data_IF_615210194297
#
_entry.id   IF_615210194297
#
_cell.length_a   1.000
_cell.length_b   1.000
_cell.length_c   1.000
_cell.angle_alpha   90.00
_cell.angle_beta   90.00
_cell.angle_gamma   90.00
#
_symmetry.space_group_name_H-M   'P 1'
#
loop_
_entity.id
_entity.type
_entity.pdbx_description
1 polymer ?
#
# COMPACT_ATOMS: atom_id res chain seq x y z
N UNK A 1 28.24 -10.74 9.27
CA UNK A 1 28.09 -10.73 7.68
C UNK A 1 28.92 -9.72 6.84
N UNK A 2 29.39 -10.49 6.19
CA UNK A 2 30.18 -9.22 5.33
C UNK A 2 28.99 -8.76 4.57
N UNK A 3 30.02 -7.87 3.97
CA UNK A 3 28.78 -6.77 2.80
C UNK A 3 28.34 -7.66 1.49
N UNK A 4 29.68 -8.94 0.63
CA UNK A 4 29.70 -9.54 0.12
C UNK A 4 28.66 -10.86 0.38
N UNK A 5 28.25 -11.17 1.39
CA UNK A 5 27.32 -12.24 2.06
C UNK A 5 25.53 -11.79 2.35
N UNK A 6 25.32 -10.15 2.61
CA UNK A 6 24.44 -10.02 2.33
C UNK A 6 23.63 -10.01 1.17
N UNK A 7 24.63 -9.42 0.14
CA UNK A 7 23.86 -8.86 -1.46
C UNK A 7 23.85 -10.53 -1.90
N UNK A 8 24.42 -11.87 -1.70
CA UNK A 8 24.04 -12.91 -2.59
C UNK A 8 22.32 -13.51 -1.72
N UNK A 9 22.03 -13.04 -0.63
CA UNK A 9 21.12 -13.99 0.24
C UNK A 9 19.96 -12.64 -0.48
N UNK A 10 20.32 -11.48 -0.46
CA UNK A 10 18.94 -10.70 -0.99
C UNK A 10 18.57 -11.11 -2.55
N UNK A 11 19.75 -11.27 -3.30
CA UNK A 11 19.60 -11.99 -4.68
C UNK A 11 18.52 -13.62 -4.93
N UNK A 12 19.28 -14.32 -3.80
CA UNK A 12 18.53 -15.31 -3.68
C UNK A 12 17.23 -15.27 -3.20
N UNK A 13 17.10 -14.22 -2.32
CA UNK A 13 15.42 -13.82 -2.03
C UNK A 13 14.41 -13.54 -3.50
N UNK A 14 14.90 -12.44 -4.01
CA UNK A 14 14.87 -11.79 -5.04
C UNK A 14 14.08 -13.41 -6.05
N UNK A 15 14.90 -13.89 -6.37
CA UNK A 15 14.85 -14.85 -7.50
C UNK A 15 13.77 -15.75 -7.01
N UNK A 16 13.13 -15.65 -5.82
CA UNK A 16 11.87 -16.13 -5.06
C UNK A 16 10.60 -15.59 -5.28
N UNK A 17 10.69 -14.71 -5.84
CA UNK A 17 9.74 -13.18 -5.86
C UNK A 17 8.45 -14.21 -6.82
N UNK A 18 9.31 -14.74 -7.90
CA UNK A 18 8.01 -15.76 -8.95
C UNK A 18 7.44 -16.98 -8.12
N UNK A 19 7.51 -17.58 -7.34
CA UNK A 19 7.09 -18.15 -6.53
C UNK A 19 5.75 -17.62 -5.42
N UNK A 20 6.32 -16.46 -5.13
CA UNK A 20 5.11 -16.11 -4.29
C UNK A 20 3.92 -15.51 -4.46
N UNK A 21 3.09 -15.70 -3.72
CA UNK A 21 1.66 -15.62 -3.91
C UNK A 21 1.25 -14.90 -2.62
N UNK A 22 0.53 -13.19 -2.93
CA UNK A 22 0.57 -12.31 -2.40
C UNK A 22 -1.44 -11.71 -2.53
N UNK A 23 -1.99 -12.23 -1.28
CA UNK A 23 -3.81 -11.56 -1.37
C UNK A 23 -3.26 -10.50 -1.19
N UNK A 24 -3.97 -9.33 -1.49
CA UNK A 24 -3.99 -7.84 -1.26
C UNK A 24 -5.14 -7.73 -0.99
N UNK A 25 -6.25 -7.02 0.23
CA UNK A 25 -7.22 -6.72 0.61
C UNK A 25 -7.22 -5.24 1.03
N UNK A 26 -8.25 -4.71 0.08
CA UNK A 26 -8.73 -2.92 0.96
C UNK A 26 -9.19 -2.45 0.07
N UNK A 27 -8.93 -0.98 0.06
CA UNK A 27 -9.47 -0.07 -0.25
C UNK A 27 -8.69 0.29 -2.00
N UNK A 28 -9.91 0.09 -3.09
CA UNK A 28 -9.20 -0.05 -4.06
C UNK A 28 -9.62 1.73 -4.99
N UNK A 29 -8.81 1.83 -5.50
CA UNK A 29 -8.59 3.41 -6.18
C UNK A 29 -7.96 3.55 -7.94
N UNK A 30 -8.97 4.01 -8.30
CA UNK A 30 -8.33 4.52 -9.76
C UNK A 30 -7.37 5.83 -9.62
N UNK A 31 -6.37 6.37 -10.08
CA UNK A 31 -5.94 7.36 -10.33
C UNK A 31 -5.66 7.78 -11.70
N UNK A 32 -6.45 9.12 -11.79
CA UNK A 32 -6.24 9.88 -12.98
C UNK A 32 -5.62 10.63 -13.15
N UNK A 33 -4.70 11.16 -14.29
CA UNK A 33 -4.43 12.04 -14.60
C UNK A 33 -4.65 12.84 -15.69
N UNK A 34 -5.14 14.15 -15.68
CA UNK A 34 -5.44 15.36 -16.64
C UNK A 34 -4.01 16.00 -17.00
N UNK A 35 -3.79 15.57 -17.95
CA UNK A 35 -2.58 16.36 -18.30
C UNK A 35 -2.57 17.59 -19.28
N UNK A 36 -1.99 18.78 -19.47
CA UNK A 36 -2.28 19.79 -19.91
C UNK A 36 -1.21 20.94 -19.70
N UNK A 37 -2.49 22.14 -20.75
CA UNK A 37 -1.39 23.41 -20.11
C UNK A 37 -2.49 24.52 -19.93
N UNK A 38 -2.01 25.64 -18.82
CA UNK A 38 -2.71 26.57 -19.18
C UNK A 38 -2.32 28.02 -19.68
N UNK A 39 -3.63 28.34 -20.54
CA UNK A 39 -3.20 29.48 -21.63
C UNK A 39 -4.20 30.70 -21.17
N UNK A 40 -5.03 30.63 -20.07
CA UNK A 40 -6.09 31.60 -20.02
C UNK A 40 -6.69 31.51 -18.73
N UNK A 41 -7.19 32.64 -17.86
CA UNK A 41 -7.88 32.72 -16.79
C UNK A 41 -9.51 32.19 -17.57
N UNK A 42 -10.42 31.57 -16.81
CA UNK A 42 -11.98 31.54 -17.06
C UNK A 42 -12.70 32.90 -17.20
N UNK A 43 -13.26 33.25 -18.07
CA UNK A 43 -14.12 34.46 -18.04
C UNK A 43 -15.18 34.65 -17.03
N UNK A 44 -15.32 32.85 -16.74
CA UNK A 44 -16.45 32.52 -15.39
C UNK A 44 -16.41 33.25 -13.77
N UNK A 45 -14.97 33.20 -13.90
CA UNK A 45 -14.67 32.91 -12.63
C UNK A 45 -13.12 32.91 -12.60
N UNK A 46 -12.41 33.84 -11.52
CA UNK A 46 -10.39 33.62 -11.54
C UNK A 46 -9.98 32.15 -11.24
N UNK A 47 -9.96 31.39 -11.78
CA UNK A 47 -9.79 30.02 -11.97
C UNK A 47 -8.81 30.19 -13.30
N UNK A 48 -7.99 28.93 -13.45
CA UNK A 48 -7.11 28.79 -14.78
C UNK A 48 -8.16 27.59 -15.84
N UNK A 49 -7.84 27.85 -16.92
CA UNK A 49 -8.22 27.35 -17.70
C UNK A 49 -7.29 25.91 -18.46
N UNK A 50 -7.79 24.98 -18.15
CA UNK A 50 -6.79 23.75 -18.49
C UNK A 50 -7.26 22.83 -19.45
N UNK A 51 -6.53 23.07 -20.67
CA UNK A 51 -6.42 22.34 -21.73
C UNK A 51 -6.32 21.17 -21.46
N UNK A 52 -6.54 20.26 -21.86
CA UNK A 52 -6.03 18.68 -21.44
C UNK A 52 -5.57 17.95 -23.13
N UNK A 53 -4.37 18.00 -22.78
CA UNK A 53 -3.80 17.15 -24.03
C UNK A 53 -3.40 15.81 -23.86
N UNK A 54 -3.38 15.29 -22.50
CA UNK A 54 -3.04 13.26 -22.46
C UNK A 54 -4.10 13.26 -20.98
N UNK A 55 -4.30 12.21 -21.01
CA UNK A 55 -5.09 11.39 -19.81
C UNK A 55 -4.49 10.06 -19.40
N UNK A 56 -4.50 9.51 -18.51
CA UNK A 56 -3.87 8.77 -18.14
C UNK A 56 -4.56 7.78 -16.81
N UNK A 57 -4.75 6.68 -17.17
CA UNK A 57 -5.49 5.67 -15.34
C UNK A 57 -4.69 5.13 -15.28
N UNK A 58 -4.14 4.79 -13.65
CA UNK A 58 -3.26 4.40 -13.22
C UNK A 58 -3.81 3.11 -12.24
N UNK A 59 -3.32 2.30 -11.37
CA UNK A 59 -3.92 1.28 -10.45
C UNK A 59 -3.53 2.38 -9.17
N UNK A 60 -4.24 2.79 -8.08
CA UNK A 60 -4.15 3.33 -7.12
C UNK A 60 -4.48 2.52 -5.83
N UNK A 61 -4.06 2.54 -4.74
CA UNK A 61 -4.61 2.36 -3.42
C UNK A 61 -3.87 1.08 -3.63
N UNK A 62 -5.21 -0.21 -2.78
CA UNK A 62 -4.62 -1.91 -3.03
C UNK A 62 -4.58 -2.06 -4.66
N UNK A 63 -4.95 -1.35 -5.57
CA UNK A 63 -4.55 -2.07 -6.80
C UNK A 63 -3.17 -1.48 -7.05
N UNK A 64 -2.67 -0.33 -6.55
CA UNK A 64 -1.17 -0.11 -7.01
C UNK A 64 -0.66 -0.92 -6.25
N UNK A 65 -0.58 -1.59 -5.06
CA UNK A 65 -0.01 -2.78 -3.87
C UNK A 65 0.03 -4.00 -4.86
N UNK A 66 -1.08 -4.42 -5.88
CA UNK A 66 -1.29 -5.44 -6.82
C UNK A 66 0.23 -5.62 -7.99
N UNK A 67 -0.08 -4.26 -8.76
CA UNK A 67 0.69 -3.55 -9.57
C UNK A 67 2.25 -3.67 -9.15
N UNK A 68 2.66 -3.04 -8.14
CA UNK A 68 4.05 -3.50 -7.73
C UNK A 68 4.67 -4.85 -6.94
N UNK A 69 3.60 -5.77 -7.17
CA UNK A 69 4.19 -6.87 -5.97
C UNK A 69 4.36 -7.87 -7.93
N UNK A 70 3.51 -7.87 -8.82
CA UNK A 70 3.62 -8.21 -9.91
C UNK A 70 5.02 -7.50 -10.98
N UNK A 71 4.63 -6.47 -10.52
CA UNK A 71 5.94 -5.70 -11.50
C UNK A 71 7.17 -6.14 -10.83
N UNK A 72 7.44 -6.61 -9.17
CA UNK A 72 8.32 -6.99 -8.61
C UNK A 72 8.60 -8.65 -9.52
N UNK A 73 7.71 -9.15 -10.27
CA UNK A 73 7.54 -10.42 -10.66
C UNK A 73 6.52 -11.42 -9.46
N UNK A 74 6.15 -11.28 -8.50
CA UNK A 74 5.25 -12.11 -7.72
C UNK A 74 4.04 -11.99 -8.10
N UNK A 75 2.98 -12.90 -7.65
CA UNK A 75 1.82 -13.17 -8.02
C UNK A 75 0.68 -12.64 -7.29
N UNK A 76 -0.14 -11.73 -7.58
CA UNK A 76 -1.12 -10.86 -6.85
C UNK A 76 -2.57 -11.19 -7.00
N UNK A 77 -3.79 -11.56 -5.88
CA UNK A 77 -4.85 -11.62 -6.21
C UNK A 77 -5.45 -10.58 -5.57
N UNK A 78 -6.39 -9.82 -5.91
CA UNK A 78 -7.09 -8.14 -5.54
C UNK A 78 -8.55 -8.75 -5.34
N UNK A 79 -8.48 -8.64 -3.43
CA UNK A 79 -9.81 -8.05 -2.86
C UNK A 79 -10.14 -7.09 -2.69
N UNK A 80 -11.19 -6.58 -3.15
CA UNK A 80 -11.69 -5.14 -2.33
C UNK A 80 -13.25 -4.99 -3.04
N UNK A 81 -13.53 -3.85 -3.00
CA UNK A 81 -15.22 -3.71 -3.31
C UNK A 81 -14.85 -2.17 -4.61
N UNK A 82 -15.69 -2.27 -5.69
CA UNK A 82 -16.04 -1.54 -7.09
C UNK A 82 -17.29 -0.96 -7.07
N UNK A 83 -17.67 -0.34 -8.20
CA UNK A 83 -18.85 0.41 -8.26
C UNK A 83 -18.82 -0.15 -9.60
N UNK A 84 -20.79 -0.63 -9.77
CA UNK A 84 -21.20 -0.55 -11.01
C UNK A 84 -20.62 0.45 -12.36
N UNK A 85 -19.85 1.17 -12.55
CA UNK A 85 -19.32 1.93 -12.78
C UNK A 85 -18.31 1.64 -14.26
N UNK A 86 -18.33 2.69 -15.03
CA UNK A 86 -17.00 2.16 -16.15
C UNK A 86 -15.44 2.10 -15.59
N UNK A 87 -15.42 3.28 -14.33
CA UNK A 87 -14.18 3.09 -13.93
C UNK A 87 -13.93 1.24 -13.48
N UNK A 88 -15.08 1.48 -12.47
CA UNK A 88 -14.67 -0.26 -12.04
C UNK A 88 -14.96 -1.27 -13.28
N UNK A 89 -15.04 -1.06 -14.34
CA UNK A 89 -14.95 -2.24 -15.62
C UNK A 89 -13.38 -1.53 -16.07
N UNK A 90 -13.07 -0.56 -16.20
CA UNK A 90 -11.70 -0.41 -16.29
C UNK A 90 -10.52 -1.08 -15.93
N UNK A 91 -10.54 -0.96 -14.47
CA UNK A 91 -9.95 -1.61 -13.12
C UNK A 91 -10.15 -3.03 -13.45
N UNK A 92 -10.98 -3.53 -13.67
CA UNK A 92 -10.91 -5.01 -13.95
C UNK A 92 -10.36 -5.40 -15.52
N UNK A 93 -10.44 -4.35 -16.12
CA UNK A 93 -9.58 -5.03 -17.37
C UNK A 93 -8.29 -4.69 -17.25
N UNK A 94 -7.67 -3.76 -16.55
CA UNK A 94 -5.89 -3.24 -15.98
C UNK A 94 -5.77 -4.29 -15.30
N UNK A 95 -6.47 -4.41 -14.38
CA UNK A 95 -6.03 -6.79 -13.56
C UNK A 95 -5.81 -7.33 -14.35
N UNK A 96 -6.64 -7.89 -15.68
CA UNK A 96 -6.87 -8.34 -16.55
C UNK A 96 -5.81 -8.08 -17.72
N UNK A 97 -5.21 -7.16 -18.04
CA UNK A 97 -4.15 -7.12 -18.74
C UNK A 97 -2.44 -7.60 -17.98
N UNK A 98 -3.14 -7.50 -16.37
CA UNK A 98 -1.20 -7.89 -15.72
C UNK A 98 -1.49 -9.44 -15.51
N UNK A 99 -2.48 -9.92 -15.85
CA UNK A 99 -2.85 -11.37 -15.87
C UNK A 99 -3.20 -11.64 -14.32
N UNK A 100 -3.45 -10.66 -13.61
CA UNK A 100 -3.89 -10.62 -12.21
C UNK A 100 -5.49 -11.01 -11.81
N UNK A 101 -5.96 -12.22 -11.46
CA UNK A 101 -7.49 -13.14 -11.24
C UNK A 101 -8.41 -11.48 -10.70
N UNK A 102 -9.72 -11.29 -10.61
CA UNK A 102 -10.64 -10.24 -10.25
C UNK A 102 -11.51 -11.13 -10.00
N UNK A 103 -11.83 -12.61 -9.50
CA UNK A 103 -12.60 -13.13 -8.48
C UNK A 103 -12.94 -12.69 -7.52
N UNK A 104 -11.71 -11.80 -6.52
CA UNK A 104 -11.91 -10.96 -5.40
C UNK A 104 -12.94 -9.83 -5.23
N UNK A 105 -13.11 -9.21 -6.14
CA UNK A 105 -13.66 -7.74 -6.58
C UNK A 105 -14.98 -8.23 -6.51
N UNK A 106 -15.56 -7.26 -5.48
CA UNK A 106 -17.21 -7.30 -5.33
C UNK A 106 -17.40 -5.67 -5.82
N UNK A 107 -18.73 -5.98 -6.91
CA UNK A 107 -19.38 -4.89 -7.45
C UNK A 107 -20.44 -4.38 -6.34
N UNK A 108 -21.02 -3.41 -5.87
CA UNK A 108 -21.69 -1.96 -5.55
C UNK A 108 -22.11 -1.63 -6.07
N UNK A 109 -23.39 -1.86 -5.91
CA UNK A 109 -24.43 -0.31 -7.26
C UNK A 109 -24.33 0.87 -6.87
N UNK A 110 -24.73 0.55 -5.47
CA UNK A 110 -25.09 2.13 -5.09
C UNK A 110 -23.71 2.85 -4.56
N UNK A 111 -22.46 2.34 -4.64
CA UNK A 111 -21.01 2.92 -4.27
C UNK A 111 -20.60 3.57 -5.85
N UNK A 112 -20.09 4.78 -6.14
CA UNK A 112 -18.79 4.65 -7.39
C UNK A 112 -17.54 4.20 -6.80
N UNK A 113 -16.92 3.73 -8.25
CA UNK A 113 -15.48 3.39 -7.76
C UNK A 113 -14.52 4.56 -7.42
N UNK A 114 -13.46 4.75 -6.42
CA UNK A 114 -12.97 5.81 -6.02
C UNK A 114 -12.49 6.15 -6.90
N UNK A 115 -12.01 7.25 -7.70
CA UNK A 115 -11.11 8.38 -8.05
C UNK A 115 -10.36 8.76 -7.51
N UNK A 116 -9.23 9.29 -7.89
CA UNK A 116 -8.53 10.67 -7.90
C UNK A 116 -7.96 10.95 -9.09
N UNK A 117 -8.44 12.20 -9.64
CA UNK A 117 -8.45 12.87 -10.61
C UNK A 117 -7.18 13.74 -10.84
N UNK A 118 -6.15 13.77 -11.13
CA UNK A 118 -5.18 14.99 -10.65
C UNK A 118 -5.00 15.69 -12.05
N UNK A 119 -5.18 17.49 -11.96
CA UNK A 119 -5.57 18.17 -13.06
C UNK A 119 -3.74 18.55 -13.23
N UNK A 120 -3.08 18.22 -13.93
CA UNK A 120 -1.44 18.70 -14.14
C UNK A 120 -1.33 19.75 -15.45
N UNK A 121 -0.56 20.98 -14.73
CA UNK A 121 -0.62 21.60 -16.21
C UNK A 121 1.12 22.23 -16.11
N UNK A 122 1.94 22.39 -16.74
CA UNK A 122 3.36 23.29 -17.29
C UNK A 122 3.94 22.05 -15.75
N UNK A 123 4.12 20.62 -15.58
CA UNK A 123 4.45 20.09 -14.71
C UNK A 123 3.96 20.54 -13.17
N UNK A 124 2.98 20.89 -12.82
CA UNK A 124 2.51 21.62 -12.05
C UNK A 124 1.11 20.81 -11.40
N UNK A 125 0.92 20.58 -10.20
CA UNK A 125 -0.62 20.11 -9.82
C UNK A 125 -1.25 20.97 -9.64
N UNK A 126 -2.45 21.52 -10.66
CA UNK A 126 -3.40 22.46 -10.69
C UNK A 126 -4.56 22.43 -9.73
N UNK A 127 -4.95 21.42 -9.14
CA UNK A 127 -5.94 20.60 -8.47
C UNK A 127 -6.23 18.90 -8.49
N UNK A 128 -6.67 18.58 -7.66
CA UNK A 128 -7.27 17.22 -7.35
C UNK A 128 -8.71 16.81 -7.48
N UNK A 129 -9.79 16.00 -8.11
CA UNK A 129 -10.71 16.08 -7.31
C UNK A 129 -10.81 14.69 -6.83
N UNK A 130 -11.31 14.53 -6.02
CA UNK A 130 -12.03 12.96 -5.32
C UNK A 130 -13.03 12.40 -5.77
N UNK A 131 -14.01 11.51 -5.76
CA UNK A 131 -14.72 10.85 -6.20
C UNK A 131 -14.66 9.85 -5.37
N UNK A 132 -15.24 9.70 -4.00
CA UNK A 132 -15.44 8.51 -3.57
C UNK A 132 -16.10 8.50 -2.50
N UNK A 133 -16.80 7.01 -1.74
CA UNK A 133 -17.21 6.69 -0.90
C UNK A 133 -16.47 6.86 0.54
N UNK A 134 -16.71 7.32 1.72
CA UNK A 134 -16.17 6.85 2.91
C UNK A 134 -16.53 6.03 3.85
N UNK A 135 -18.13 5.74 3.70
CA UNK A 135 -18.93 4.92 4.62
C UNK A 135 -18.35 3.32 4.22
N UNK A 136 -18.67 2.40 5.29
CA UNK A 136 -18.24 1.04 5.22
C UNK A 136 -18.99 0.40 4.46
N UNK A 137 -17.99 -0.25 3.55
CA UNK A 137 -19.07 -1.40 2.94
C UNK A 137 -19.96 -2.32 2.97
N UNK A 138 -20.88 -2.93 2.61
CA UNK A 138 -21.56 -3.66 3.00
C UNK A 138 -21.14 -4.64 3.92
N UNK A 139 -21.83 -5.35 4.56
CA UNK A 139 -21.32 -6.40 5.48
C UNK A 139 -21.31 -8.20 4.44
N UNK A 140 -22.20 -8.21 3.57
CA UNK A 140 -22.38 -8.97 2.49
C UNK A 140 -21.08 -8.81 1.54
N UNK A 141 -20.58 -7.43 1.11
CA UNK A 141 -19.21 -7.68 0.30
C UNK A 141 -17.86 -8.31 1.57
N UNK A 142 -17.99 -7.94 2.84
CA UNK A 142 -17.05 -8.03 3.90
C UNK A 142 -16.93 -9.82 3.65
N UNK A 143 -18.28 -10.32 3.63
CA UNK A 143 -18.35 -11.85 3.95
C UNK A 143 -17.96 -12.20 2.43
N UNK A 144 -17.97 -11.88 1.67
CA UNK A 144 -17.60 -12.50 -0.08
C UNK A 144 -16.33 -11.68 0.20
N UNK A 145 -15.81 -10.92 0.59
CA UNK A 145 -14.45 -11.00 0.54
C UNK A 145 -13.86 -12.12 1.12
N UNK A 146 -13.98 -11.87 2.41
CA UNK A 146 -13.40 -12.76 3.38
C UNK A 146 -13.48 -14.63 2.82
N UNK A 147 -14.65 -14.71 2.49
CA UNK A 147 -14.63 -15.99 1.44
C UNK A 147 -13.82 -16.67 0.97
N UNK A 148 -13.49 -15.58 -0.29
CA UNK A 148 -12.74 -15.48 -0.86
C UNK A 148 -10.76 -15.92 -0.45
N UNK A 149 -10.77 -14.97 0.50
CA UNK A 149 -9.56 -15.02 1.20
C UNK A 149 -9.81 -16.81 1.85
N UNK A 150 -10.75 -17.00 2.74
CA UNK A 150 -10.40 -18.28 3.08
C UNK A 150 -10.21 -19.69 2.29
N UNK A 151 -10.85 -19.33 0.68
CA UNK A 151 -10.67 -20.47 -0.28
C UNK A 151 -9.00 -20.11 -1.08
N UNK A 152 -8.57 -19.29 -0.87
CA UNK A 152 -7.34 -18.87 -1.08
C UNK A 152 -5.83 -19.23 -0.05
N UNK A 153 -6.54 -19.11 1.09
CA UNK A 153 -5.57 -18.97 2.49
C UNK A 153 -4.49 -20.50 2.25
N UNK A 154 -4.76 -21.45 1.83
CA UNK A 154 -3.90 -22.48 1.74
C UNK A 154 -3.08 -22.53 0.73
N UNK A 155 -2.79 -21.22 -0.56
CA UNK A 155 -1.99 -21.04 -1.55
C UNK A 155 -1.26 -19.64 -1.41
N UNK A 156 -1.97 -18.88 -0.28
CA UNK A 156 -0.77 -17.92 -0.27
C UNK A 156 -0.11 -17.66 0.80
N UNK A 157 1.15 -16.86 0.72
CA UNK A 157 1.92 -16.56 1.38
C UNK A 157 2.50 -15.37 2.12
N UNK A 158 1.12 -14.72 1.85
CA UNK A 158 0.88 -13.42 2.68
C UNK A 158 -0.12 -13.32 2.36
N UNK A 159 -1.17 -11.93 3.35
CA UNK A 159 -1.88 -11.30 3.31
C UNK A 159 -1.47 -9.80 3.48
N UNK A 160 -1.89 -8.85 2.52
CA UNK A 160 -2.02 -6.95 2.70
C UNK A 160 -3.08 -6.69 2.82
N UNK A 161 -3.04 -5.37 4.26
CA UNK A 161 -4.03 -5.17 4.13
C UNK A 161 -3.96 -3.38 3.80
N UNK A 162 -4.57 -3.16 2.82
CA UNK A 162 -4.23 -1.67 1.89
C UNK A 162 -5.40 -0.77 1.69
N UNK A 163 -5.02 0.16 3.60
CA UNK A 163 -6.08 0.73 4.42
C UNK A 163 -6.07 2.42 3.79
N UNK A 164 -6.79 3.14 3.33
CA UNK A 164 -7.01 4.32 2.57
C UNK A 164 -8.24 4.84 3.12
N UNK A 165 -8.86 4.40 4.29
CA UNK A 165 -9.89 5.19 4.94
C UNK A 165 -11.07 4.89 4.19
N UNK A 166 -11.45 3.88 2.78
CA UNK A 166 -12.69 4.33 1.87
C UNK A 166 -13.76 3.47 2.25
N UNK A 167 -13.99 2.50 3.44
CA UNK A 167 -14.30 1.72 4.15
C UNK A 167 -14.81 0.28 4.02
N UNK A 168 -13.08 -0.38 3.35
CA UNK A 168 -13.27 -2.01 2.98
C UNK A 168 -12.91 -2.29 4.24
N UNK A 169 -11.79 -1.47 4.74
CA UNK A 169 -11.05 -2.14 6.06
C UNK A 169 -12.21 -1.74 7.13
N UNK A 170 -12.80 -2.73 7.63
CA UNK A 170 -13.68 -2.86 8.65
C UNK A 170 -13.03 -3.69 10.24
N UNK A 171 -14.33 -3.74 11.10
CA UNK A 171 -13.72 -4.79 11.94
C UNK A 171 -13.42 -6.13 12.02
N UNK A 172 -14.91 -6.42 11.24
CA UNK A 172 -15.21 -7.72 10.83
C UNK A 172 -14.38 -8.49 9.74
N UNK A 173 -14.13 -7.36 8.82
CA UNK A 173 -13.09 -7.55 8.14
C UNK A 173 -11.43 -8.04 8.57
N UNK A 174 -10.69 -7.07 9.31
CA UNK A 174 -9.73 -7.52 10.29
C UNK A 174 -9.61 -8.45 11.38
N UNK A 175 -10.80 -8.94 11.89
CA UNK A 175 -11.12 -10.31 12.87
C UNK A 175 -10.96 -11.30 11.82
N UNK A 176 -11.18 -11.29 10.60
CA UNK A 176 -11.12 -12.62 9.40
C UNK A 176 -10.16 -12.43 9.53
N UNK A 177 -9.70 -11.78 8.83
CA UNK A 177 -7.87 -11.94 8.25
C UNK A 177 -6.73 -11.98 9.25
N UNK A 178 -7.11 -11.88 10.71
CA UNK A 178 -6.23 -12.49 11.74
C UNK A 178 -6.97 -13.73 12.23
N UNK A 179 -8.13 -14.37 12.14
CA UNK A 179 -8.43 -15.48 12.16
C UNK A 179 -7.51 -16.68 11.53
N UNK A 180 -7.91 -16.43 10.47
CA UNK A 180 -7.49 -16.94 8.91
C UNK A 180 -5.35 -17.07 8.82
N UNK A 181 -5.08 -15.66 9.05
CA UNK A 181 -4.06 -15.81 9.17
C UNK A 181 -2.92 -16.95 10.14
N UNK A 182 -3.61 -16.42 11.36
CA UNK A 182 -2.83 -17.10 12.52
C UNK A 182 -3.35 -18.60 12.02
N UNK A 183 -4.60 -19.01 11.54
CA UNK A 183 -4.80 -20.51 11.67
C UNK A 183 -3.55 -21.25 10.47
N UNK A 184 -3.46 -20.30 9.56
CA UNK A 184 -2.39 -21.00 8.63
C UNK A 184 -1.16 -20.56 9.02
N UNK A 185 -0.39 -19.60 9.69
CA UNK A 185 0.79 -19.17 10.10
C UNK A 185 0.68 -18.46 8.21
N UNK A 186 -0.09 -17.72 7.86
CA UNK A 186 0.24 -16.77 7.20
C UNK A 186 0.71 -15.37 7.44
N UNK A 187 1.58 -14.35 6.45
CA UNK A 187 1.87 -13.09 6.74
C UNK A 187 0.99 -12.45 6.77
N UNK A 188 0.30 -11.67 7.65
CA UNK A 188 -0.29 -10.58 7.71
C UNK A 188 -0.29 -9.07 8.12
N UNK A 189 0.50 -8.28 6.81
CA UNK A 189 0.65 -6.99 6.70
C UNK A 189 -0.15 -6.29 6.53
N UNK A 190 -0.15 -4.87 7.02
CA UNK A 190 -0.89 -3.73 7.18
C UNK A 190 -0.33 -2.52 6.37
N UNK A 191 -0.49 -1.87 5.61
CA UNK A 191 -0.32 -0.35 5.06
C UNK A 191 -1.72 0.38 5.65
N UNK A 192 -1.38 1.32 7.10
CA UNK A 192 -2.39 1.61 8.01
C UNK A 192 -2.69 2.87 7.38
N UNK A 193 -4.31 3.33 8.34
CA UNK A 193 -3.91 4.71 8.39
C UNK A 193 -4.84 4.78 9.74
N UNK A 194 -4.22 6.23 9.95
CA UNK A 194 -4.55 6.23 11.31
C UNK A 194 -5.76 6.27 11.72
N UNK A 195 -7.07 6.62 11.25
CA UNK A 195 -8.35 6.45 11.31
C UNK A 195 -8.32 5.34 12.44
N UNK A 196 -7.97 3.67 11.53
CA UNK A 196 -8.27 2.37 12.07
C UNK A 196 -7.11 1.53 12.53
N UNK A 197 -6.53 2.49 13.49
CA UNK A 197 -5.34 2.12 13.91
C UNK A 197 -5.96 1.04 15.00
N UNK A 198 -6.81 0.75 15.76
CA UNK A 198 -7.47 0.26 16.84
C UNK A 198 -7.89 -1.15 15.90
N UNK A 199 -8.00 -1.31 14.77
CA UNK A 199 -8.16 -2.80 14.35
C UNK A 199 -7.27 -3.35 13.84
N UNK A 200 -5.67 -2.79 14.06
CA UNK A 200 -4.72 -3.13 13.46
C UNK A 200 -3.65 -4.52 14.21
N UNK A 201 -4.92 -4.66 15.25
CA UNK A 201 -4.31 -5.69 16.82
C UNK A 201 -3.47 -7.44 16.17
N UNK A 202 -2.47 -7.64 17.02
CA UNK A 202 -2.08 -9.04 16.52
C UNK A 202 -1.67 -9.44 14.89
N UNK A 203 -1.74 -8.42 14.39
CA UNK A 203 -0.60 -8.40 12.64
C UNK A 203 0.72 -8.61 12.73
N UNK A 204 1.40 -9.51 11.64
CA UNK A 204 2.70 -10.12 11.35
C UNK A 204 3.54 -8.34 10.87
N UNK A 205 3.22 -7.61 10.80
CA UNK A 205 3.86 -5.82 10.43
C UNK A 205 2.73 -5.17 9.71
N UNK A 206 3.14 -3.69 10.51
CA UNK A 206 2.55 -2.20 10.01
C UNK A 206 3.97 -1.78 9.29
N UNK A 207 3.47 -0.72 8.56
CA UNK A 207 4.38 0.00 7.72
C UNK A 207 3.85 1.61 8.01
N UNK A 208 3.10 2.05 9.05
CA UNK A 208 3.20 3.61 9.01
C UNK A 208 4.25 4.79 8.48
N UNK A 209 3.80 5.70 8.12
CA UNK A 209 4.81 6.99 7.86
C UNK A 209 5.45 7.32 9.07
N UNK A 210 6.54 8.31 8.72
CA UNK A 210 6.24 9.42 9.82
C UNK A 210 5.13 9.95 10.85
N UNK A 211 4.37 10.72 10.28
CA UNK A 211 3.14 10.93 10.41
C UNK A 211 1.92 10.84 10.97
N UNK A 212 1.93 9.29 10.14
CA UNK A 212 0.86 8.39 10.76
C UNK A 212 1.20 7.61 12.11
N UNK A 213 3.04 6.89 12.29
CA UNK A 213 3.28 6.84 13.40
C UNK A 213 2.97 7.86 14.74
N UNK A 214 3.59 8.89 14.27
CA UNK A 214 3.29 10.02 15.17
C UNK A 214 1.92 10.00 15.61
N UNK A 215 0.64 9.94 15.06
CA UNK A 215 -0.65 10.30 15.47
C UNK A 215 -1.42 9.19 15.86
N UNK A 216 -0.76 7.52 15.32
CA UNK A 216 -1.28 6.40 15.97
C UNK A 216 -0.74 6.22 17.43
N UNK A 217 0.40 6.59 17.46
CA UNK A 217 0.81 6.49 18.83
C UNK A 217 0.87 7.79 20.12
N UNK A 218 0.43 8.70 18.97
CA UNK A 218 0.28 9.93 20.44
C UNK A 218 1.51 10.70 20.57
N UNK A 219 2.61 10.12 20.23
CA UNK A 219 3.70 10.67 20.52
C UNK A 219 4.34 11.36 19.60
N UNK A 220 5.11 13.16 19.70
CA UNK A 220 5.12 13.55 18.71
C UNK A 220 6.71 12.91 18.59
N UNK A 221 7.29 12.88 17.28
CA UNK A 221 8.28 12.66 16.49
C UNK A 221 9.03 13.66 16.39
N UNK A 222 10.15 14.02 16.98
CA UNK A 222 10.84 15.29 16.74
C UNK A 222 12.61 14.41 16.40
N UNK A 223 13.11 13.80 17.35
CA UNK A 223 14.16 13.01 16.85
C UNK A 223 14.21 11.88 16.91
N UNK A 224 15.43 10.98 16.70
CA UNK A 224 15.42 9.36 17.17
C UNK A 224 15.00 9.24 18.19
N UNK A 225 14.77 9.47 19.30
CA UNK A 225 14.49 9.33 20.66
C UNK A 225 12.68 8.64 20.87
N UNK A 226 12.64 9.95 20.35
CA UNK A 226 10.70 10.12 20.38
C UNK A 226 10.39 9.02 19.43
N UNK A 227 11.22 8.75 17.86
CA UNK A 227 10.92 8.01 16.74
C UNK A 227 11.24 6.79 17.62
N UNK A 228 12.09 6.25 18.30
CA UNK A 228 12.37 4.98 19.49
C UNK A 228 11.02 4.68 20.18
N UNK A 229 10.30 5.73 21.30
CA UNK A 229 9.86 5.56 21.82
C UNK A 229 8.08 5.38 21.54
N UNK A 230 7.90 5.82 20.14
CA UNK A 230 6.71 5.88 19.68
C UNK A 230 6.70 4.72 18.76
N UNK A 231 7.71 3.86 18.34
CA UNK A 231 7.97 2.27 17.27
C UNK A 231 7.84 1.65 18.49
N UNK A 232 8.13 1.88 19.63
CA UNK A 232 7.94 1.08 20.73
C UNK A 232 6.71 0.62 21.10
N UNK A 233 5.74 2.27 21.45
CA UNK A 233 4.56 1.72 21.84
C UNK A 233 3.60 0.79 20.84
N UNK A 234 4.06 1.23 19.90
CA UNK A 234 2.94 1.25 18.72
C UNK A 234 3.28 -0.59 18.75
N UNK A 235 4.51 -1.17 19.06
CA UNK A 235 4.85 -2.84 18.88
C UNK A 235 4.16 -3.40 19.57
N UNK A 236 3.88 -2.45 21.40
CA UNK A 236 2.96 -2.50 22.98
C UNK A 236 2.21 -3.24 22.26
N UNK A 237 1.45 -1.85 22.23
CA UNK A 237 -0.38 -1.22 21.78
C UNK A 237 -0.80 -2.34 20.98
N UNK A 238 -0.20 -2.55 19.43
CA UNK A 238 -0.61 -3.20 18.65
C UNK A 238 -0.77 -4.69 18.78
N UNK A 239 0.57 -5.05 19.53
CA UNK A 239 0.83 -6.77 19.71
C UNK A 239 1.38 -7.30 18.63
N UNK A 240 1.97 -6.38 17.57
CA UNK A 240 2.42 -6.60 16.33
C UNK A 240 3.91 -7.56 16.52
N UNK A 241 4.21 -8.06 15.40
CA UNK A 241 5.86 -9.04 15.80
C UNK A 241 6.65 -7.59 15.18
N UNK A 242 6.19 -6.93 14.01
CA UNK A 242 7.00 -5.65 13.70
C UNK A 242 6.67 -4.64 13.32
N UNK A 243 6.92 -3.31 13.58
CA UNK A 243 6.82 -2.16 12.94
C UNK A 243 7.69 -1.28 11.76
N UNK A 244 7.27 -1.06 10.96
CA UNK A 244 8.25 -0.13 9.87
C UNK A 244 8.20 1.31 9.57
N UNK A 245 8.81 2.00 10.46
CA UNK A 245 8.23 3.78 10.41
C UNK A 245 9.08 3.74 8.76
N UNK A 246 8.60 4.57 7.80
CA UNK A 246 9.19 5.34 6.57
C UNK A 246 8.96 6.98 7.35
N UNK A 247 10.59 6.88 6.64
CA UNK A 247 10.79 8.60 6.87
C UNK A 247 11.29 9.61 6.01
N UNK A 248 10.64 9.34 4.56
CA UNK A 248 10.85 9.81 3.83
C UNK A 248 12.45 10.48 3.38
N UNK A 249 12.94 11.20 3.04
CA UNK A 249 14.43 11.12 3.17
C UNK A 249 15.51 10.88 4.13
N UNK A 250 15.39 10.45 5.22
CA UNK A 250 15.42 9.79 6.12
C UNK A 250 15.70 8.54 6.07
N UNK A 251 14.69 7.57 5.28
CA UNK A 251 15.21 6.78 4.88
C UNK A 251 14.13 5.77 5.88
N UNK A 252 14.15 4.68 6.77
CA UNK A 252 13.04 3.67 7.27
C UNK A 252 13.79 3.48 8.70
N UNK A 253 13.09 3.18 9.59
CA UNK A 253 13.50 2.53 10.91
C UNK A 253 12.47 1.33 11.43
N UNK A 254 13.38 0.37 11.25
CA UNK A 254 12.33 -1.10 12.11
C UNK A 254 12.41 -1.27 13.08
N UNK A 255 11.13 -1.85 13.82
CA UNK A 255 10.86 -2.04 15.11
C UNK A 255 10.77 -3.53 15.30
N UNK A 256 11.39 -4.40 15.73
CA UNK A 256 11.26 -6.10 16.10
C UNK A 256 10.66 -6.11 17.42
N UNK A 257 9.55 -7.43 17.36
CA UNK A 257 8.76 -7.54 19.02
C UNK A 257 10.00 -8.33 20.12
N UNK A 258 11.10 -8.98 19.40
CA UNK A 258 12.71 -8.76 20.54
C UNK A 258 13.28 -7.76 21.08
N UNK A 259 12.83 -6.39 20.79
CA UNK A 259 13.20 -5.45 21.19
C UNK A 259 14.49 -4.70 20.22
N UNK A 260 14.59 -5.39 19.34
CA UNK A 260 16.06 -4.82 18.30
C UNK A 260 15.30 -3.68 17.27
N UNK A 261 15.74 -2.41 17.02
CA UNK A 261 15.57 -1.30 16.33
C UNK A 261 16.68 -1.12 15.76
N UNK A 262 16.24 -1.16 14.29
CA UNK A 262 17.19 -1.07 12.67
C UNK A 262 16.84 0.37 12.49
N UNK A 263 18.09 1.26 12.01
CA UNK A 263 17.96 2.39 11.06
C UNK A 263 18.48 1.95 9.54
N UNK A 264 17.69 2.13 8.58
CA UNK A 264 17.71 1.85 7.13
C UNK A 264 17.79 3.05 6.49
N UNK A 265 19.42 3.90 6.14
CA UNK A 265 19.20 4.87 5.60
C UNK A 265 18.39 4.79 4.17
N UNK A 266 18.06 6.25 3.50
CA UNK A 266 17.74 6.32 2.10
C UNK A 266 19.00 5.98 1.45
N UNK A 267 18.28 5.75 0.20
CA UNK A 267 19.55 5.05 -1.25
C UNK A 267 18.48 6.07 -1.73
N UNK A 268 17.38 6.64 -2.23
CA UNK A 268 17.13 7.72 -3.16
C UNK A 268 18.56 8.68 -2.79
N UNK A 269 18.27 8.97 -4.58
CA UNK A 269 19.80 10.20 -4.47
C UNK A 269 18.62 11.77 -5.45
N UNK A 270 17.48 11.44 -5.95
CA UNK A 270 17.11 12.70 -6.77
C UNK A 270 15.05 12.03 -6.44
N UNK A 271 14.37 13.04 -6.11
CA UNK A 271 13.14 12.99 -5.53
C UNK A 271 12.12 13.37 -6.56
N UNK A 272 11.28 13.20 -7.31
CA UNK A 272 10.81 13.44 -8.15
C UNK A 272 9.10 13.38 -7.44
N UNK A 273 8.74 12.52 -7.58
CA UNK A 273 7.38 12.17 -6.95
C UNK A 273 7.43 10.92 -5.53
N UNK A 274 6.58 10.94 -4.65
CA UNK A 274 6.52 10.19 -3.67
C UNK A 274 5.93 9.62 -3.53
N UNK A 275 4.53 9.93 -4.36
CA UNK A 275 3.29 9.00 -4.55
C UNK A 275 3.25 7.45 -5.10
N UNK A 276 2.68 6.67 -3.82
CA UNK A 276 3.06 5.18 -4.44
C UNK A 276 4.39 4.92 -4.06
N UNK A 277 5.22 5.41 -3.06
CA UNK A 277 6.65 5.14 -2.25
C UNK A 277 5.99 4.00 -1.04
N UNK A 278 4.93 4.07 -0.62
CA UNK A 278 4.44 3.43 0.63
C UNK A 278 4.07 1.80 0.30
N UNK A 279 2.93 2.37 -0.95
CA UNK A 279 2.41 0.76 -1.88
C UNK A 279 4.01 -0.11 -1.99
N UNK A 280 4.74 0.89 -2.74
CA UNK A 280 5.79 -0.09 -3.32
C UNK A 280 7.13 -0.74 -1.89
N UNK A 281 6.85 -0.20 -0.82
CA UNK A 281 6.91 -0.72 0.48
C UNK A 281 6.54 -1.81 0.78
N UNK A 282 5.18 -1.63 0.97
CA UNK A 282 4.55 -2.72 1.61
C UNK A 282 4.49 -4.28 0.73
N UNK A 283 4.66 -3.86 -0.54
CA UNK A 283 4.72 -4.55 -1.68
C UNK A 283 5.97 -5.68 -1.66
N UNK A 284 6.85 -4.63 -1.70
CA UNK A 284 8.05 -5.31 -1.53
C UNK A 284 8.33 -6.34 -0.18
N UNK A 285 8.42 -5.82 0.76
CA UNK A 285 8.12 -6.16 2.29
C UNK A 285 7.02 -7.58 2.24
N UNK A 286 6.06 -7.39 1.77
CA UNK A 286 5.45 -9.04 1.88
C UNK A 286 6.04 -9.77 1.09
N UNK A 287 6.10 -9.26 0.05
CA UNK A 287 7.20 -10.36 -1.10
C UNK A 287 8.67 -11.29 -0.51
N UNK A 288 9.46 -9.98 0.20
CA UNK A 288 10.11 -10.55 1.07
C UNK A 288 10.78 -11.47 1.72
N UNK A 289 8.86 -11.15 2.53
CA UNK A 289 9.20 -12.15 4.09
C UNK A 289 8.79 -13.24 3.31
N UNK A 290 7.27 -13.50 2.67
CA UNK A 290 7.09 -14.78 1.75
C UNK A 290 8.23 -15.64 1.43
N UNK A 291 9.36 -14.95 0.34
CA UNK A 291 10.86 -15.29 0.13
C UNK A 291 11.18 -16.00 1.42
N UNK A 292 11.10 -15.70 2.34
CA UNK A 292 11.77 -16.45 3.55
C UNK A 292 12.80 -15.47 3.96
N UNK A 293 12.87 -14.13 3.96
CA UNK A 293 14.16 -13.67 4.28
C UNK A 293 13.19 -12.95 5.81
N UNK A 294 14.70 -12.56 6.75
CA UNK A 294 14.18 -11.43 7.74
C UNK A 294 13.81 -10.74 7.65
N UNK A 295 12.96 -9.90 8.57
CA UNK A 295 11.90 -8.47 8.55
C UNK A 295 13.15 -7.51 8.43
N UNK A 296 14.42 -7.77 8.51
CA UNK A 296 15.64 -6.58 8.21
C UNK A 296 16.12 -6.78 6.81
N UNK A 297 16.45 -7.99 6.30
CA UNK A 297 16.52 -7.87 4.48
C UNK A 297 15.35 -7.90 3.85
N UNK A 298 14.01 -8.07 3.94
CA UNK A 298 13.24 -7.23 3.53
C UNK A 298 12.85 -5.70 3.64
N UNK A 299 13.47 -5.23 4.61
CA UNK A 299 13.34 -3.58 5.15
C UNK A 299 14.09 -2.97 4.07
N UNK A 300 15.86 -3.57 4.18
CA UNK A 300 16.58 -3.21 2.93
C UNK A 300 16.14 -3.22 1.78
N UNK A 301 15.67 -4.09 1.26
CA UNK A 301 14.66 -4.43 -0.42
C UNK A 301 13.59 -3.15 -0.32
N UNK A 302 12.92 -3.35 0.50
CA UNK A 302 11.76 -2.18 0.55
C UNK A 302 12.20 -0.96 0.32
N UNK A 303 13.30 -0.73 1.05
CA UNK A 303 14.16 0.80 0.75
C UNK A 303 14.70 0.62 -0.43
N UNK A 304 15.52 -0.13 -0.76
CA UNK A 304 15.63 0.45 -2.48
C UNK A 304 14.58 0.21 -3.59
N UNK A 305 14.02 -0.45 -3.48
CA UNK A 305 12.57 -0.66 -4.12
C UNK A 305 11.84 1.24 -4.14
N UNK A 306 11.66 1.60 -2.84
CA UNK A 306 10.88 2.99 -2.72
C UNK A 306 12.24 3.93 -3.28
N UNK A 307 13.60 3.59 -3.18
CA UNK A 307 14.40 4.52 -3.62
C UNK A 307 14.52 5.05 -5.24
N UNK A 308 14.06 3.60 -5.75
CA UNK A 308 13.71 3.60 -7.64
C UNK A 308 12.59 4.53 -7.72
N UNK A 309 11.70 4.28 -7.47
CA UNK A 309 10.16 4.54 -7.48
C UNK A 309 10.35 6.31 -7.30
N UNK A 310 10.67 6.90 -6.10
CA UNK A 310 10.74 8.15 -6.09
C UNK A 310 11.66 9.25 -7.34
N UNK A 311 12.17 8.28 -7.50
CA UNK A 311 13.13 8.76 -9.08
C UNK A 311 12.17 9.16 -10.44
N UNK A 312 11.40 8.34 -10.37
CA UNK A 312 10.63 8.37 -11.28
C UNK A 312 9.29 9.67 -11.03
N UNK A 313 8.34 10.06 -12.27
CA UNK A 313 7.41 10.85 -12.44
C UNK A 313 6.00 10.25 -12.29
N UNK A 314 4.97 10.34 -11.56
CA UNK A 314 3.83 9.47 -11.15
C UNK A 314 3.58 8.15 -10.11
N UNK A 315 2.44 7.46 -9.70
CA UNK A 315 2.45 6.55 -9.44
C UNK A 315 3.03 5.44 -9.93
N UNK A 316 4.10 4.53 -9.66
CA UNK A 316 4.34 3.39 -10.05
C UNK A 316 4.07 2.12 -9.90
#
# INVERSE_FOLDING_TARGET
MSTTDNSKVLSEGIDKFSSCRILVVGDVIMDEFLWGRVERISPEAPVPVVQVEEESLVLGGAGNVVNNIISLGGQALLCGVIGNDAMGRELVHMLQKMNSPTHGLVVEDRRPTTIKTRVVAHSQQVVRVDREEREFVTEASIERITTTVKEQIGSIDAIVVADYGKGVVTRSLMDGMRSLSQGSQTILAVDPTVRNVALYKDVTLITPNHYEAQQMSGIQIEDDQSLRRAGAHLLEELGCQTVLITQGDKGMTLFEGNGKTTQIPTVARKVFDVSGAGDTVIATLALALAAGLTARQAAVLANLAAGVVVGEIGTA
#
